data_IF_956402837941
#
_entry.id   IF_956402837941
#
_cell.length_a   1.000
_cell.length_b   1.000
_cell.length_c   1.000
_cell.angle_alpha   90.00
_cell.angle_beta   90.00
_cell.angle_gamma   90.00
#
_symmetry.space_group_name_H-M   'P 1'
#
loop_
_entity.id
_entity.type
_entity.pdbx_description
1 polymer ?
#
# COMPACT_ATOMS: atom_id res chain seq x y z
N UNK A 1 -3.36 -10.23 -19.09
CA UNK A 1 -2.03 -9.96 -19.06
C UNK A 1 -1.37 -8.36 -18.94
N UNK A 2 -1.32 -7.49 -18.32
CA UNK A 2 -1.60 -6.37 -19.07
C UNK A 2 -0.03 -6.21 -18.43
N UNK A 3 -0.06 -5.64 -20.14
CA UNK A 3 1.46 -5.73 -20.85
C UNK A 3 1.88 -4.46 -20.42
N UNK A 4 2.79 -4.17 -18.70
CA UNK A 4 3.31 -3.04 -18.61
C UNK A 4 4.42 -3.82 -18.44
N UNK A 5 5.56 -4.01 -19.05
CA UNK A 5 7.02 -4.42 -18.52
C UNK A 5 7.22 -4.03 -17.44
N UNK A 6 6.90 -4.21 -16.32
CA UNK A 6 7.48 -3.60 -15.01
C UNK A 6 7.62 -4.47 -13.75
N UNK A 7 7.37 -5.77 -14.16
CA UNK A 7 7.38 -6.99 -13.35
C UNK A 7 8.79 -6.52 -12.48
N UNK A 8 8.45 -7.30 -10.92
CA UNK A 8 9.78 -6.62 -10.31
C UNK A 8 10.22 -5.06 -10.21
N UNK A 9 9.71 -4.07 -10.67
CA UNK A 9 9.79 -2.79 -10.09
C UNK A 9 9.25 -2.18 -9.23
N UNK A 10 9.83 -1.25 -8.49
CA UNK A 10 8.77 0.01 -7.94
C UNK A 10 7.44 0.41 -8.49
N UNK A 11 6.71 0.57 -8.14
CA UNK A 11 5.74 2.02 -8.74
C UNK A 11 6.47 2.93 -8.92
N UNK A 12 5.67 3.42 -10.50
CA UNK A 12 6.15 5.03 -10.41
C UNK A 12 5.22 6.05 -9.60
N UNK A 13 5.33 7.65 -9.50
CA UNK A 13 4.58 8.41 -8.83
C UNK A 13 2.80 8.29 -9.35
N UNK A 14 2.70 7.94 -11.01
CA UNK A 14 1.88 8.21 -11.50
C UNK A 14 0.86 6.47 -11.50
N UNK A 15 1.66 5.69 -11.53
CA UNK A 15 0.77 4.59 -10.77
C UNK A 15 0.72 4.27 -9.62
N UNK A 16 1.46 5.18 -8.24
CA UNK A 16 0.91 5.34 -7.11
C UNK A 16 -0.58 6.28 -7.19
N UNK A 17 -0.05 6.77 -7.33
CA UNK A 17 -1.80 8.25 -7.71
C UNK A 17 -2.79 7.51 -8.02
N UNK A 18 -2.91 6.33 -9.47
CA UNK A 18 -3.84 6.03 -9.79
C UNK A 18 -4.29 4.95 -8.85
N UNK A 19 -3.38 4.17 -8.10
CA UNK A 19 -3.78 3.27 -6.64
C UNK A 19 -4.62 3.84 -5.73
N UNK A 20 -4.39 5.38 -5.75
CA UNK A 20 -5.01 6.37 -4.36
C UNK A 20 -6.28 6.78 -4.95
N UNK A 21 -6.37 6.96 -6.55
CA UNK A 21 -8.00 7.25 -7.21
C UNK A 21 -8.57 6.47 -6.90
N UNK A 22 -8.51 5.20 -7.19
CA UNK A 22 -8.94 3.82 -7.17
C UNK A 22 -9.25 3.91 -5.94
N UNK A 23 -8.59 3.91 -4.74
CA UNK A 23 -9.36 3.82 -3.54
C UNK A 23 -9.98 4.88 -2.64
N UNK A 24 -9.76 5.86 -3.07
CA UNK A 24 -10.91 7.35 -2.88
C UNK A 24 -11.69 7.02 -3.78
N UNK A 25 -11.72 6.84 -5.03
CA UNK A 25 -13.73 6.20 -5.36
C UNK A 25 -14.42 5.01 -4.98
N UNK A 26 -13.31 4.40 -4.60
CA UNK A 26 -14.29 3.14 -3.86
C UNK A 26 -15.04 3.71 -2.29
N UNK A 27 -14.23 4.39 -1.62
CA UNK A 27 -14.22 5.12 -0.47
C UNK A 27 -15.38 5.95 -0.17
N UNK A 28 -16.03 6.95 -1.15
CA UNK A 28 -16.65 7.67 -1.08
C UNK A 28 -15.66 9.16 -1.37
N UNK A 29 -14.12 9.09 -1.34
CA UNK A 29 -13.42 10.24 -1.52
C UNK A 29 -12.57 10.39 -0.22
N UNK A 30 -12.08 9.50 0.50
CA UNK A 30 -11.34 9.30 1.70
C UNK A 30 -10.88 7.75 1.04
N UNK A 31 -9.30 7.97 1.71
CA UNK A 31 -8.66 6.81 1.86
C UNK A 31 -8.49 6.13 2.70
N UNK A 32 -8.72 4.58 2.58
CA UNK A 32 -8.91 3.38 3.62
C UNK A 32 -8.03 2.54 3.17
N UNK A 33 -7.52 1.69 3.89
CA UNK A 33 -6.73 0.41 4.42
C UNK A 33 -7.47 -0.05 3.23
N UNK A 34 -6.74 -1.03 1.79
CA UNK A 34 -7.28 -2.14 1.64
C UNK A 34 -7.44 -3.35 2.23
N UNK A 35 -6.45 -3.37 3.40
CA UNK A 35 -6.15 -4.70 4.70
C UNK A 35 -6.90 -4.50 5.80
N UNK A 36 -6.60 -3.71 6.35
CA UNK A 36 -7.91 -3.67 7.50
C UNK A 36 -8.86 -2.77 7.92
N UNK A 37 -9.28 -2.04 6.66
CA UNK A 37 -10.34 -0.96 6.22
C UNK A 37 -10.25 0.42 7.52
N UNK A 38 -9.04 0.80 7.90
CA UNK A 38 -8.90 1.88 8.66
C UNK A 38 -8.89 3.17 7.59
N UNK A 39 -9.11 4.11 7.80
CA UNK A 39 -9.16 5.47 6.91
C UNK A 39 -7.67 5.73 7.37
N UNK A 40 -7.17 6.43 6.23
CA UNK A 40 -5.80 6.46 6.29
C UNK A 40 -5.47 8.02 5.71
N UNK A 41 -3.99 8.56 5.84
CA UNK A 41 -3.92 10.02 5.81
C UNK A 41 -2.47 9.77 4.89
N UNK A 42 -2.47 10.65 3.61
CA UNK A 42 -1.91 11.08 2.72
C UNK A 42 -0.60 12.02 3.01
N UNK A 43 0.40 11.76 3.82
CA UNK A 43 1.23 12.79 4.43
C UNK A 43 2.95 12.42 3.99
N UNK A 44 3.25 13.50 3.95
CA UNK A 44 5.12 14.07 3.49
C UNK A 44 5.50 12.64 4.57
N UNK A 45 6.31 12.46 3.54
CA UNK A 45 7.37 11.42 3.93
C UNK A 45 9.08 12.11 4.51
N UNK A 46 8.90 13.83 4.35
CA UNK A 46 9.96 14.19 4.04
C UNK A 46 9.24 15.86 4.62
N UNK A 47 10.19 16.33 5.47
CA UNK A 47 9.58 17.89 5.31
C UNK A 47 10.41 18.93 3.88
N UNK A 48 10.34 20.32 4.32
CA UNK A 48 10.55 21.44 3.43
C UNK A 48 12.04 21.53 3.26
N UNK A 49 12.74 20.94 4.29
CA UNK A 49 14.22 21.06 4.58
C UNK A 49 14.59 19.45 3.67
N UNK A 50 13.82 18.40 3.83
CA UNK A 50 14.33 17.31 2.85
C UNK A 50 14.57 16.09 4.33
N UNK A 51 14.39 16.62 5.42
CA UNK A 51 14.65 15.44 6.83
C UNK A 51 13.32 14.59 6.81
N UNK A 52 13.92 13.19 6.90
CA UNK A 52 12.82 12.11 7.16
C UNK A 52 11.92 12.53 7.89
N UNK A 53 10.69 12.79 8.00
CA UNK A 53 9.34 12.99 8.72
C UNK A 53 9.11 11.10 9.66
N UNK A 54 9.01 11.14 10.83
CA UNK A 54 8.55 10.11 11.93
C UNK A 54 7.34 9.54 10.84
N UNK A 55 6.63 8.63 10.57
CA UNK A 55 5.55 8.06 10.06
C UNK A 55 4.52 7.38 10.94
N UNK A 56 3.66 7.94 11.05
CA UNK A 56 2.17 7.56 11.64
C UNK A 56 1.47 6.31 11.22
N UNK A 57 1.21 5.72 12.45
CA UNK A 57 0.33 4.29 11.81
C UNK A 57 -0.58 4.00 10.84
N UNK A 58 -1.13 5.75 10.58
CA UNK A 58 -2.13 5.82 9.82
C UNK A 58 -1.71 6.00 8.65
N UNK A 59 -0.38 6.45 8.32
CA UNK A 59 0.32 6.71 7.00
C UNK A 59 -0.25 6.56 5.75
N UNK A 60 -0.53 6.81 5.04
CA UNK A 60 -0.93 5.95 3.64
C UNK A 60 0.56 5.58 3.08
N UNK A 61 0.33 4.36 2.89
CA UNK A 61 1.47 4.00 1.67
C UNK A 61 0.71 3.02 0.62
N UNK A 62 1.21 2.22 -0.07
CA UNK A 62 1.44 1.75 -1.70
C UNK A 62 1.65 0.44 -1.17
N UNK A 63 1.44 -0.65 -1.15
CA UNK A 63 1.78 -1.78 -0.83
C UNK A 63 2.28 -2.66 -2.51
N UNK A 64 2.81 -3.84 -2.70
CA UNK A 64 2.54 -4.34 -3.26
C UNK A 64 1.89 -5.81 -3.11
N UNK A 65 0.49 -6.23 -3.54
CA UNK A 65 -0.12 -7.38 -2.85
C UNK A 65 0.42 -8.57 -3.02
N UNK A 66 1.39 -8.10 -4.30
CA UNK A 66 2.22 -9.60 -4.76
C UNK A 66 3.56 -9.03 -4.41
N UNK A 67 4.51 -9.26 -3.79
CA UNK A 67 5.68 -8.57 -3.65
C UNK A 67 6.61 -8.74 -4.28
N UNK A 68 7.43 -7.69 -4.65
CA UNK A 68 8.26 -8.07 -5.63
C UNK A 68 9.11 -9.23 -5.94
N UNK A 69 9.55 -9.77 -4.42
CA UNK A 69 10.32 -10.36 -4.54
C UNK A 69 9.73 -11.75 -4.98
N UNK A 70 8.62 -12.44 -5.38
CA UNK A 70 7.91 -13.42 -5.32
C UNK A 70 7.32 -12.80 -7.30
N UNK A 71 8.17 -11.42 -7.83
CA UNK A 71 7.73 -11.43 -9.20
C UNK A 71 6.33 -10.38 -9.69
N UNK A 72 6.06 -9.94 -8.41
CA UNK A 72 5.05 -8.74 -8.26
C UNK A 72 5.36 -7.57 -8.98
N UNK A 73 4.09 -6.73 -9.86
CA UNK A 73 4.16 -6.03 -10.44
C UNK A 73 4.00 -4.33 -9.82
N UNK A 74 4.71 -3.69 -10.62
CA UNK A 74 5.02 -2.40 -10.13
C UNK A 74 3.69 -1.45 -11.04
N UNK A 75 2.91 -1.80 -11.44
CA UNK A 75 1.94 -1.05 -11.98
C UNK A 75 0.25 -1.31 -11.21
N UNK A 76 -0.56 -0.13 -11.60
CA UNK A 76 -1.68 -0.31 -10.56
C UNK A 76 -2.53 -1.05 -10.03
N UNK A 77 -2.70 -1.93 -11.24
CA UNK A 77 -3.36 -3.38 -10.73
C UNK A 77 -2.94 -4.19 -9.64
N UNK A 78 -1.64 -4.07 -9.27
CA UNK A 78 -0.88 -4.55 -7.65
C UNK A 78 -0.58 -3.74 -6.86
N UNK A 79 -1.37 -2.70 -6.78
CA UNK A 79 -0.73 -1.46 -6.16
C UNK A 79 -2.45 -1.79 -5.49
N UNK A 80 -2.42 -1.54 -3.66
CA UNK A 80 -2.95 -1.76 -2.50
C UNK A 80 -2.53 -0.43 -1.24
N UNK A 81 -3.65 0.26 -0.78
CA UNK A 81 -3.35 1.22 -0.08
C UNK A 81 -3.57 0.77 1.27
N UNK A 82 -2.39 1.01 1.81
CA UNK A 82 -1.98 0.07 3.16
C UNK A 82 -1.63 1.14 4.15
N UNK A 83 -2.25 1.11 5.38
CA UNK A 83 -1.59 1.74 6.28
C UNK A 83 -0.06 1.30 6.72
N UNK A 84 0.62 2.44 7.48
CA UNK A 84 2.33 1.98 7.81
C UNK A 84 1.99 0.75 8.69
N UNK A 85 1.17 0.51 9.22
CA UNK A 85 0.89 -0.89 10.26
C UNK A 85 0.93 -1.91 9.75
N UNK A 86 -0.24 -2.11 8.57
CA UNK A 86 -0.03 -3.26 7.47
C UNK A 86 0.79 -3.45 6.37
N UNK A 87 0.94 -2.38 6.09
CA UNK A 87 2.45 -2.23 5.19
C UNK A 87 3.58 -3.09 5.52
N UNK A 88 4.10 -2.67 6.75
CA UNK A 88 5.13 -2.70 7.49
C UNK A 88 4.74 -4.74 8.23
N UNK A 89 4.13 -4.95 8.42
CA UNK A 89 3.92 -5.88 9.53
C UNK A 89 3.79 -7.43 7.96
N UNK A 90 2.96 -6.96 6.90
CA UNK A 90 2.87 -7.66 5.44
C UNK A 90 4.29 -7.92 5.12
N UNK A 91 5.40 -6.76 5.35
CA UNK A 91 6.53 -6.71 4.71
C UNK A 91 6.62 -7.82 3.20
N UNK A 92 7.49 -8.67 2.98
CA UNK A 92 7.86 -9.40 1.93
C UNK A 92 6.94 -10.59 1.64
N UNK A 93 5.92 -10.64 2.52
CA UNK A 93 5.08 -11.94 2.65
C UNK A 93 3.88 -11.64 1.64
N UNK A 94 3.84 -12.81 0.38
CA UNK A 94 2.38 -12.87 0.00
C UNK A 94 1.17 -12.50 0.83
N UNK A 95 -0.25 -12.20 -0.06
CA UNK A 95 -1.25 -11.77 0.90
C UNK A 95 -2.05 -12.83 1.42
N UNK A 96 -1.65 -13.81 0.66
CA UNK A 96 -2.35 -15.37 0.95
C UNK A 96 -1.87 -15.77 2.25
N UNK A 97 -0.54 -15.78 2.56
CA UNK A 97 0.06 -16.43 3.69
C UNK A 97 -0.10 -15.44 5.07
N UNK A 98 -0.62 -13.97 4.57
CA UNK A 98 -0.91 -12.75 5.63
C UNK A 98 -2.15 -12.94 6.08
N UNK A 99 -3.11 -12.85 5.22
CA UNK A 99 -4.56 -13.07 5.42
C UNK A 99 -4.97 -13.65 7.03
N UNK A 100 -4.00 -14.88 7.28
CA UNK A 100 -4.57 -15.47 8.79
C UNK A 100 -3.86 -14.76 9.49
N UNK A 101 -2.65 -14.22 9.77
CA UNK A 101 -2.20 -13.09 10.66
C UNK A 101 -2.81 -11.75 10.79
N UNK A 102 -3.49 -11.31 9.59
CA UNK A 102 -4.12 -9.59 9.64
C UNK A 102 -5.43 -10.33 10.64
N UNK A 103 -6.19 -11.33 10.61
CA UNK A 103 -7.64 -11.34 11.05
C UNK A 103 -6.91 -11.54 12.34
N UNK A 104 -6.39 -12.50 12.83
CA UNK A 104 -5.73 -12.85 14.11
C UNK A 104 -5.58 -11.44 15.18
N UNK A 105 -4.77 -10.21 14.46
CA UNK A 105 -4.39 -9.16 14.60
C UNK A 105 -5.30 -8.11 14.71
N UNK A 106 -6.60 -8.24 14.14
CA UNK A 106 -8.34 -7.30 13.81
C UNK A 106 -8.62 -7.87 15.00
N UNK A 107 -8.83 -8.98 15.85
CA UNK A 107 -9.86 -9.39 16.72
C UNK A 107 -9.00 -8.81 18.60
N UNK A 108 -7.72 -8.69 17.80
CA UNK A 108 -6.90 -8.67 19.88
C UNK A 108 -7.23 -6.61 19.86
#
# INVERSE_FOLDING_TARGET
>A
MHNCDRAGLDFTDAERQKVYDANAAKNGGEYKCDYCGQTVERRASRDADGNAIKGRPDDAQIDHVEPKASGGHGGDHNGAVACRRCNRDKSTKPLEDWDDELRDFLDE
#
